data_IF_572096542963
#
_entry.id   IF_572096542963
#
_cell.length_a   1.000
_cell.length_b   1.000
_cell.length_c   1.000
_cell.angle_alpha   90.00
_cell.angle_beta   90.00
_cell.angle_gamma   90.00
#
_symmetry.space_group_name_H-M   'P 1'
#
loop_
_entity.id
_entity.type
_entity.pdbx_description
1 polymer ?
#
# COMPACT_ATOMS: atom_id res chain seq x y z
N UNK A 1 -0.22 76.84 10.21
CA UNK A 1 -1.17 77.47 10.03
C UNK A 1 -1.82 75.76 9.60
N UNK A 2 -2.98 75.53 11.19
CA UNK A 2 -3.78 74.66 11.02
C UNK A 2 -3.86 73.33 10.66
N UNK A 3 -3.87 72.37 11.21
CA UNK A 3 -4.46 70.93 10.55
C UNK A 3 -6.15 71.40 11.07
N UNK A 4 -6.97 70.53 10.04
CA UNK A 4 -8.04 69.67 10.95
C UNK A 4 -7.95 68.16 10.20
N UNK A 5 -7.29 67.29 10.95
CA UNK A 5 -8.44 66.00 11.60
C UNK A 5 -9.77 65.58 10.68
N UNK A 6 -9.58 64.28 10.28
CA UNK A 6 -10.01 63.78 9.86
C UNK A 6 -10.94 62.82 10.57
N UNK A 7 -12.22 63.43 11.34
CA UNK A 7 -12.96 62.61 12.06
C UNK A 7 -13.77 61.42 11.68
N UNK A 8 -14.10 60.36 12.06
CA UNK A 8 -14.86 59.41 12.50
C UNK A 8 -15.64 58.59 11.34
N UNK A 9 -15.07 57.65 11.51
CA UNK A 9 -16.23 56.17 11.98
C UNK A 9 -17.47 56.01 10.68
N UNK A 10 -17.73 54.72 9.84
CA UNK A 10 -18.57 53.98 9.77
C UNK A 10 -18.85 52.36 9.26
N UNK A 11 -18.87 51.82 10.54
CA UNK A 11 -19.94 50.61 10.14
C UNK A 11 -18.77 49.32 9.50
N UNK A 12 -18.75 48.69 10.56
CA UNK A 12 -18.45 46.87 11.06
C UNK A 12 -19.55 46.08 10.18
N UNK A 13 -19.41 46.09 9.09
CA UNK A 13 -20.90 45.32 8.84
C UNK A 13 -19.89 43.45 8.82
N UNK A 14 -20.18 43.20 9.54
CA UNK A 14 -20.05 41.63 9.73
C UNK A 14 -21.28 40.73 9.09
N UNK A 15 -21.54 40.39 7.82
CA UNK A 15 -22.15 38.96 7.46
C UNK A 15 -21.56 38.05 6.41
N UNK A 16 -21.49 37.09 7.96
CA UNK A 16 -21.79 35.56 7.28
C UNK A 16 -20.91 34.86 6.26
N UNK A 17 -20.15 33.63 6.24
CA UNK A 17 -19.70 33.13 5.15
C UNK A 17 -20.84 31.93 5.03
N UNK A 18 -20.90 31.83 3.40
CA UNK A 18 -22.36 31.29 2.94
C UNK A 18 -21.05 30.06 2.42
N UNK A 19 -20.73 29.02 2.85
CA UNK A 19 -20.20 27.85 2.55
C UNK A 19 -21.48 27.40 1.47
N UNK A 20 -21.30 27.61 -0.17
CA UNK A 20 -22.16 26.72 -0.82
C UNK A 20 -21.66 25.25 -0.94
N UNK A 21 -22.64 24.66 -0.16
CA UNK A 21 -22.69 22.95 -0.29
C UNK A 21 -22.24 23.00 -1.58
N UNK A 22 -21.59 22.08 -2.00
CA UNK A 22 -21.72 21.28 -3.13
C UNK A 22 -22.63 20.45 -3.54
N UNK A 23 -24.14 20.71 -3.82
CA UNK A 23 -24.91 19.68 -4.58
C UNK A 23 -24.78 18.99 -5.88
N UNK A 24 -23.96 18.30 -5.48
CA UNK A 24 -23.43 17.07 -6.57
C UNK A 24 -24.69 16.39 -6.68
N UNK A 25 -25.41 16.93 -7.88
CA UNK A 25 -26.77 16.99 -8.06
C UNK A 25 -26.99 15.80 -9.28
N UNK A 26 -26.09 14.24 -8.80
CA UNK A 26 -26.60 13.80 -9.85
C UNK A 26 -27.60 13.11 -9.86
N UNK A 27 -28.58 13.54 -10.83
CA UNK A 27 -30.17 13.35 -11.03
C UNK A 27 -29.72 11.69 -11.91
N UNK A 28 -29.29 10.50 -11.39
CA UNK A 28 -29.96 9.53 -11.50
C UNK A 28 -31.28 8.77 -10.53
N UNK A 29 -32.38 9.23 -11.23
CA UNK A 29 -33.15 8.50 -10.21
C UNK A 29 -34.81 9.67 -11.02
N UNK A 30 -34.92 8.70 -12.34
CA UNK A 30 -36.60 8.88 -13.15
C UNK A 30 -37.24 8.09 -12.29
N UNK A 31 -38.38 8.48 -11.23
CA UNK A 31 -39.23 7.95 -10.76
C UNK A 31 -40.27 7.05 -11.58
N UNK A 32 -40.49 5.52 -11.12
CA UNK A 32 -41.64 5.14 -11.85
C UNK A 32 -41.59 4.75 -13.16
N UNK A 33 -40.37 3.17 -13.16
CA UNK A 33 -40.45 2.56 -13.58
C UNK A 33 -39.69 0.87 -13.14
N UNK A 34 -40.62 0.25 -12.80
CA UNK A 34 -40.02 -0.98 -12.36
C UNK A 34 -39.57 -1.96 -13.62
N UNK A 35 -38.23 -2.93 -13.44
CA UNK A 35 -37.11 -3.10 -13.98
C UNK A 35 -36.58 -3.00 -15.15
N UNK A 36 -35.35 -2.55 -14.31
CA UNK A 36 -33.57 -2.41 -14.66
C UNK A 36 -32.69 -3.09 -13.68
N UNK A 37 -32.16 -3.99 -14.40
CA UNK A 37 -30.97 -4.25 -13.71
C UNK A 37 -30.69 -5.13 -12.25
N UNK A 38 -31.26 -5.56 -11.29
CA UNK A 38 -30.97 -5.70 -10.07
C UNK A 38 -30.56 -7.90 -10.49
N UNK A 39 -29.51 -7.69 -11.40
CA UNK A 39 -29.46 -8.91 -11.33
C UNK A 39 -27.43 -8.79 -11.40
N UNK A 40 -26.75 -9.33 -10.01
CA UNK A 40 -25.20 -9.33 -10.30
C UNK A 40 -24.63 -9.21 -11.00
N UNK A 41 -24.97 -10.48 -12.15
CA UNK A 41 -24.74 -10.72 -13.10
C UNK A 41 -24.27 -9.49 -14.60
N UNK A 42 -25.37 -8.51 -14.33
CA UNK A 42 -25.72 -7.20 -15.13
C UNK A 42 -24.72 -6.37 -14.81
N UNK A 43 -24.21 -6.16 -13.28
CA UNK A 43 -23.84 -5.22 -12.81
C UNK A 43 -22.26 -5.52 -12.43
N UNK A 44 -21.70 -6.39 -13.32
CA UNK A 44 -20.21 -7.13 -12.96
C UNK A 44 -19.37 -5.87 -14.01
N UNK A 45 -19.77 -5.74 -15.36
CA UNK A 45 -19.19 -4.32 -15.92
C UNK A 45 -19.33 -3.27 -15.29
N UNK A 46 -19.38 -2.97 -14.67
CA UNK A 46 -19.88 -1.79 -13.77
C UNK A 46 -19.39 -1.87 -12.26
N UNK A 47 -19.01 -3.07 -12.24
CA UNK A 47 -17.75 -3.12 -10.84
C UNK A 47 -16.20 -2.54 -11.35
N UNK A 48 -15.43 -1.49 -10.28
CA UNK A 48 -14.42 -0.75 -10.93
C UNK A 48 -13.75 -2.08 -10.56
N UNK A 49 -12.55 -1.93 -11.89
CA UNK A 49 -11.43 -2.86 -12.68
C UNK A 49 -10.66 -3.05 -11.74
N UNK A 50 -10.48 -3.87 -10.44
CA UNK A 50 -9.53 -3.86 -9.38
C UNK A 50 -8.18 -4.20 -9.80
N UNK A 51 -7.68 -2.61 -9.53
CA UNK A 51 -6.10 -2.76 -10.32
C UNK A 51 -4.94 -3.60 -9.90
N UNK A 52 -4.41 -3.99 -10.57
CA UNK A 52 -3.52 -5.75 -9.91
C UNK A 52 -2.59 -5.63 -9.36
N UNK A 53 -2.22 -5.93 -8.28
CA UNK A 53 -1.16 -5.46 -6.97
C UNK A 53 -0.18 -6.54 -7.13
N UNK A 54 1.38 -6.55 -7.01
CA UNK A 54 2.48 -7.12 -6.87
C UNK A 54 1.92 -7.82 -5.99
N UNK A 55 1.78 -9.25 -6.51
CA UNK A 55 1.79 -10.62 -5.94
C UNK A 55 2.90 -10.96 -4.89
N UNK A 56 2.76 -10.74 -4.21
CA UNK A 56 3.79 -11.92 -3.15
C UNK A 56 3.89 -12.83 -2.19
N UNK A 57 4.03 -14.33 -2.69
CA UNK A 57 3.62 -15.46 -2.11
C UNK A 57 4.94 -16.13 -1.08
N UNK A 58 4.95 -15.90 0.17
CA UNK A 58 6.10 -16.51 0.99
C UNK A 58 5.47 -16.86 2.25
N UNK A 59 6.07 -18.01 3.26
CA UNK A 59 5.17 -18.55 4.41
C UNK A 59 5.69 -17.67 5.37
N UNK A 60 4.40 -17.38 5.93
CA UNK A 60 4.85 -16.14 7.24
C UNK A 60 5.25 -16.54 8.28
N UNK A 61 5.17 -17.63 8.12
CA UNK A 61 5.39 -18.47 9.98
C UNK A 61 6.90 -19.66 9.71
N UNK A 62 8.28 -19.56 10.34
CA UNK A 62 8.68 -20.52 10.19
C UNK A 62 9.44 -20.57 11.56
N UNK A 63 9.55 -22.46 11.56
CA UNK A 63 9.98 -22.92 13.01
C UNK A 63 11.12 -23.56 12.84
N UNK A 64 12.07 -23.30 13.68
CA UNK A 64 13.37 -23.46 13.47
C UNK A 64 14.85 -24.16 14.75
N UNK A 65 15.75 -24.69 14.75
CA UNK A 65 16.75 -24.93 15.70
C UNK A 65 17.07 -23.61 15.95
N UNK A 66 17.78 -23.28 17.04
CA UNK A 66 19.28 -23.00 16.88
C UNK A 66 20.07 -23.53 15.83
N UNK A 67 20.88 -22.55 14.98
CA UNK A 67 21.93 -22.94 14.62
C UNK A 67 21.72 -23.61 12.94
N UNK A 68 20.62 -23.59 12.80
CA UNK A 68 19.69 -24.28 11.34
C UNK A 68 19.36 -22.97 10.79
N UNK A 69 20.28 -23.36 9.43
CA UNK A 69 19.86 -22.50 8.25
C UNK A 69 18.59 -23.05 7.75
N UNK A 70 17.99 -21.84 7.04
CA UNK A 70 16.89 -22.16 6.22
C UNK A 70 16.54 -21.17 4.74
N UNK A 71 16.07 -21.75 4.12
CA UNK A 71 15.53 -21.01 2.74
C UNK A 71 14.02 -20.85 2.09
N UNK A 72 13.67 -20.26 2.87
CA UNK A 72 12.48 -19.76 2.38
C UNK A 72 11.83 -19.06 1.43
N UNK A 73 11.25 -19.96 0.17
CA UNK A 73 10.97 -19.47 -1.15
C UNK A 73 10.10 -18.12 -1.19
N UNK A 74 10.16 -17.17 -1.72
CA UNK A 74 9.57 -16.17 -2.21
C UNK A 74 9.15 -16.19 -3.72
N UNK A 75 7.81 -16.09 -3.97
CA UNK A 75 7.49 -16.24 -5.59
C UNK A 75 6.59 -14.93 -5.87
N UNK A 76 6.96 -14.70 -6.81
CA UNK A 76 6.52 -13.31 -6.91
C UNK A 76 5.97 -12.85 -8.82
N UNK A 77 4.73 -12.26 -8.55
CA UNK A 77 3.58 -11.94 -9.82
C UNK A 77 3.99 -10.24 -9.85
N UNK A 78 4.57 -9.89 -11.11
CA UNK A 78 4.26 -7.84 -11.27
C UNK A 78 3.23 -7.42 -12.57
N UNK A 79 2.45 -7.17 -12.50
CA UNK A 79 1.77 -6.25 -13.12
C UNK A 79 2.18 -5.27 -14.25
N UNK A 80 1.94 -5.55 -15.43
CA UNK A 80 2.74 -4.50 -16.20
C UNK A 80 3.20 -3.18 -16.46
N UNK A 81 1.63 -2.31 -15.24
CA UNK A 81 1.77 -0.93 -14.75
C UNK A 81 2.81 -0.88 -13.72
N UNK A 82 3.80 -2.03 -13.09
CA UNK A 82 4.81 -1.60 -12.14
C UNK A 82 6.06 -1.52 -13.12
N UNK A 83 6.93 -1.14 -12.37
CA UNK A 83 8.72 -0.63 -12.79
C UNK A 83 9.53 -0.65 -11.79
N UNK A 84 10.87 -0.66 -11.88
CA UNK A 84 12.10 -0.69 -10.92
C UNK A 84 11.71 -1.22 -9.74
N UNK A 85 10.87 -2.66 -9.49
CA UNK A 85 10.73 -3.39 -8.39
C UNK A 85 11.85 -3.68 -7.86
N UNK A 86 12.34 -3.41 -6.41
CA UNK A 86 13.54 -3.60 -5.93
C UNK A 86 13.19 -4.18 -4.15
N UNK A 87 13.40 -5.53 -3.99
CA UNK A 87 13.29 -5.80 -2.51
C UNK A 87 14.57 -5.60 -1.83
N UNK A 88 14.35 -4.73 -0.51
CA UNK A 88 15.02 -4.95 0.86
C UNK A 88 14.17 -6.25 1.53
N UNK A 89 15.24 -7.18 1.90
CA UNK A 89 15.49 -8.25 3.34
C UNK A 89 16.25 -7.46 4.33
N UNK A 90 15.40 -7.09 5.07
CA UNK A 90 16.04 -7.32 6.80
C UNK A 90 15.99 -8.45 7.94
N UNK A 91 16.40 -8.61 8.76
CA UNK A 91 16.19 -9.18 9.95
C UNK A 91 16.27 -8.89 10.84
N UNK A 92 15.74 -9.53 12.37
CA UNK A 92 15.79 -8.97 13.71
C UNK A 92 17.53 -9.71 14.25
N UNK A 93 17.92 -9.32 15.25
CA UNK A 93 18.94 -9.43 15.32
C UNK A 93 19.70 -10.74 15.85
N UNK A 94 18.32 -11.92 16.31
CA UNK A 94 18.51 -13.00 16.34
C UNK A 94 18.86 -13.70 14.89
N UNK A 95 18.63 -13.07 13.96
CA UNK A 95 18.62 -14.44 12.99
C UNK A 95 20.08 -13.17 11.88
N UNK A 96 20.76 -14.08 11.40
CA UNK A 96 21.69 -13.37 10.21
C UNK A 96 21.20 -13.60 9.05
N UNK A 97 20.92 -12.69 7.92
CA UNK A 97 20.86 -13.07 6.60
C UNK A 97 22.01 -13.54 5.97
N UNK A 98 21.43 -14.44 5.08
CA UNK A 98 22.81 -15.57 4.38
C UNK A 98 22.77 -15.44 2.75
N UNK A 99 21.18 -14.65 2.09
CA UNK A 99 21.04 -14.22 0.56
C UNK A 99 21.02 -12.76 0.77
N UNK A 100 21.28 -11.69 -0.77
CA UNK A 100 21.36 -10.78 -0.79
C UNK A 100 20.68 -9.93 0.07
N UNK A 101 21.13 -8.89 1.08
CA UNK A 101 19.91 -7.83 1.47
C UNK A 101 18.96 -7.14 0.75
N UNK A 102 19.12 -7.18 -0.68
CA UNK A 102 19.00 -6.17 -1.94
C UNK A 102 18.67 -7.15 -3.03
N UNK A 103 18.17 -7.32 -3.71
CA UNK A 103 17.25 -7.67 -4.95
C UNK A 103 16.84 -6.99 -6.09
N UNK A 104 16.81 -7.09 -7.00
CA UNK A 104 15.67 -6.57 -8.35
C UNK A 104 14.97 -7.63 -8.72
N UNK A 105 13.48 -7.08 -8.73
CA UNK A 105 12.57 -8.42 -9.94
C UNK A 105 12.79 -7.60 -11.06
N UNK A 106 13.07 -8.53 -12.09
CA UNK A 106 12.95 -8.11 -13.82
C UNK A 106 12.30 -8.59 -14.26
N UNK A 107 11.47 -9.47 -14.33
CA UNK A 107 10.60 -10.80 -14.49
C UNK A 107 9.12 -10.39 -14.19
N UNK A 108 8.35 -10.75 -15.01
CA UNK A 108 6.77 -10.93 -14.87
C UNK A 108 6.63 -11.43 -13.72
N UNK A 109 6.56 -12.67 -13.59
CA UNK A 109 7.21 -13.79 -12.24
C UNK A 109 8.47 -14.67 -11.97
N UNK A 110 8.62 -15.04 -11.36
CA UNK A 110 9.34 -16.03 -10.86
C UNK A 110 9.59 -16.35 -9.11
N UNK A 111 10.72 -16.69 -8.85
CA UNK A 111 10.92 -17.26 -7.31
C UNK A 111 11.97 -16.77 -7.22
N UNK A 112 12.32 -16.67 -5.94
CA UNK A 112 13.89 -16.06 -5.09
C UNK A 112 13.53 -16.59 -3.66
N UNK A 113 14.98 -17.21 -3.66
CA UNK A 113 14.90 -17.84 -2.07
C UNK A 113 15.49 -17.01 -0.88
N UNK A 114 14.98 -16.87 -0.09
CA UNK A 114 15.31 -16.03 1.22
C UNK A 114 16.02 -16.71 2.17
N UNK A 115 17.15 -16.62 2.32
CA UNK A 115 18.36 -17.72 3.17
C UNK A 115 18.52 -16.85 4.57
N UNK A 116 18.82 -17.71 5.65
CA UNK A 116 18.97 -17.08 6.80
C UNK A 116 19.26 -18.09 8.23
N UNK A 117 20.02 -17.79 8.64
CA UNK A 117 20.68 -18.53 10.29
C UNK A 117 19.94 -17.93 11.29
N UNK A 118 19.67 -19.21 11.93
CA UNK A 118 18.93 -18.65 13.54
C UNK A 118 20.38 -18.84 14.58
N UNK A 119 20.76 -17.67 15.36
CA UNK A 119 21.27 -17.30 16.10
C UNK A 119 20.70 -17.39 17.36
N UNK A 120 20.00 -17.05 17.84
CA UNK A 120 19.39 -16.73 19.23
C UNK A 120 17.76 -17.60 19.73
N UNK A 121 17.83 -18.42 20.55
CA UNK A 121 16.32 -18.59 20.63
C UNK A 121 15.18 -17.34 20.99
N UNK A 122 14.34 -18.12 20.66
CA UNK A 122 12.77 -16.46 21.07
C UNK A 122 12.25 -16.76 19.58
N UNK A 123 11.51 -15.64 19.68
CA UNK A 123 10.62 -14.86 18.25
C UNK A 123 11.63 -14.14 17.49
N UNK A 124 11.34 -14.42 16.32
CA UNK A 124 12.38 -13.01 15.23
C UNK A 124 11.65 -13.10 14.19
N UNK A 125 11.94 -12.19 13.33
CA UNK A 125 11.45 -11.76 12.22
C UNK A 125 12.35 -11.21 11.17
N UNK A 126 11.75 -11.73 9.86
CA UNK A 126 12.84 -11.71 8.69
C UNK A 126 11.29 -10.55 7.82
N UNK A 127 11.85 -9.40 7.80
CA UNK A 127 11.15 -8.40 6.66
C UNK A 127 11.65 -8.05 5.52
N UNK A 128 10.45 -8.08 4.56
CA UNK A 128 10.55 -7.66 2.95
C UNK A 128 9.89 -6.66 3.20
N UNK A 129 10.92 -5.42 2.30
CA UNK A 129 10.30 -4.06 2.10
C UNK A 129 10.35 -3.82 0.59
N UNK A 130 8.88 -3.83 -0.19
CA UNK A 130 9.11 -3.49 -2.21
C UNK A 130 9.15 -2.57 -2.21
N UNK A 131 9.76 -2.00 -3.31
CA UNK A 131 9.94 -0.38 -3.70
C UNK A 131 9.58 -0.70 -5.03
N UNK A 132 8.56 0.15 -5.48
CA UNK A 132 8.09 0.13 -6.99
C UNK A 132 7.60 1.12 -7.60
N UNK A 133 7.83 1.53 -8.56
CA UNK A 133 7.05 2.48 -9.47
C UNK A 133 5.90 1.87 -10.09
N UNK A 134 4.28 2.59 -9.41
CA UNK A 134 3.04 1.49 -10.53
C UNK A 134 2.75 3.17 -10.98
N UNK A 135 3.01 3.11 -12.43
CA UNK A 135 2.52 4.39 -13.39
C UNK A 135 3.10 5.05 -12.99
N UNK A 136 4.62 5.49 -12.80
CA UNK A 136 5.27 6.47 -12.42
C UNK A 136 5.23 7.12 -11.07
N UNK A 137 3.96 6.40 -10.03
CA UNK A 137 3.94 6.68 -8.78
C UNK A 137 4.63 5.81 -7.59
N UNK A 138 5.65 5.91 -6.94
CA UNK A 138 6.28 5.73 -5.98
C UNK A 138 5.49 4.59 -4.90
N UNK A 139 5.28 2.98 -4.42
CA UNK A 139 4.77 2.62 -3.68
C UNK A 139 5.66 1.75 -3.01
N UNK A 140 5.01 0.96 -1.58
CA UNK A 140 6.22 -0.02 -1.22
C UNK A 140 4.93 -0.62 -0.21
N UNK A 141 5.37 -1.98 -0.45
CA UNK A 141 4.68 -3.28 0.70
C UNK A 141 5.85 -3.94 1.39
N UNK A 142 5.37 -4.48 2.19
CA UNK A 142 6.31 -4.77 3.29
C UNK A 142 5.00 -6.37 3.66
N UNK A 143 6.07 -7.32 3.55
CA UNK A 143 5.57 -8.79 4.27
C UNK A 143 6.78 -8.91 4.89
N UNK A 144 6.03 -9.88 6.33
CA UNK A 144 7.13 -10.17 7.12
C UNK A 144 6.63 -11.77 7.73
N UNK A 145 7.93 -12.10 8.19
CA UNK A 145 8.04 -13.61 8.04
C UNK A 145 8.62 -13.87 9.89
N UNK A 146 7.54 -14.92 10.34
CA UNK A 146 7.71 -14.68 11.95
C UNK A 146 8.81 -15.48 11.80
N UNK A 147 9.69 -15.78 12.40
CA UNK A 147 10.57 -16.96 12.95
C UNK A 147 10.32 -17.55 14.36
N UNK A 148 10.13 -18.34 15.16
CA UNK A 148 10.28 -19.25 16.27
C UNK A 148 11.43 -19.96 16.14
N UNK A 149 12.12 -19.52 16.80
CA UNK A 149 14.04 -20.26 17.17
C UNK A 149 13.55 -21.64 18.62
N UNK A 150 13.70 -22.51 18.63
CA UNK A 150 13.76 -23.07 19.63
C UNK A 150 15.13 -23.64 20.38
#
# INVERSE_FOLDING_TARGET
MFLPTLKKSLAVTLMTFTFSSTACELHAGMDSMGFGFQHPLMQQHMSPKREAIIGLRIDRKREMAKDEQAAVPLRFTVPPNYEKVNVDVTTSSGLSLLSDERFKINKAMGKQDISFVALEPGTHEVVLKVYALKSNVPVTYTRKIKVVVS
#
